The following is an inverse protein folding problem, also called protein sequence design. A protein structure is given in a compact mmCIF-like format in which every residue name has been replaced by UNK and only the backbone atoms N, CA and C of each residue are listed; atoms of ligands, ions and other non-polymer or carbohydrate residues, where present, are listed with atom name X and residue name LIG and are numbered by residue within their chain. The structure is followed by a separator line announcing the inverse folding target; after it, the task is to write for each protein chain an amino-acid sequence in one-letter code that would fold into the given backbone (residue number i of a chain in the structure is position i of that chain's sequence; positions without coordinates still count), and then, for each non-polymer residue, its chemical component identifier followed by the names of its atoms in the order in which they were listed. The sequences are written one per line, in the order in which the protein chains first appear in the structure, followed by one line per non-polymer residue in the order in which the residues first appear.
data_IF_497288529672
#
_entry.id   IF_497288529672
#
_cell.length_a   1.000
_cell.length_b   1.000
_cell.length_c   1.000
_cell.angle_alpha   90.00
_cell.angle_beta   90.00
_cell.angle_gamma   90.00
#
_symmetry.space_group_name_H-M   'P 1'
#
loop_
_entity.id
_entity.type
_entity.pdbx_description
1 polymer ?
#
# COMPACT_ATOMS: atom_id res chain seq x y z
N UNK A 1 5.45 -9.58 -16.43
CA UNK A 1 5.57 -8.70 -14.97
C UNK A 1 4.42 -8.01 -15.15
N UNK A 2 3.85 -7.90 -13.85
CA UNK A 2 2.47 -7.46 -13.30
C UNK A 2 2.83 -5.77 -13.05
N UNK A 3 1.64 -5.39 -13.23
CA UNK A 3 1.98 -3.45 -13.05
C UNK A 3 0.73 -3.36 -12.24
N UNK A 4 1.20 -2.21 -10.43
CA UNK A 4 -0.07 -2.24 -10.50
C UNK A 4 -0.07 -0.99 -9.33
N UNK A 5 -0.94 -0.07 -10.40
CA UNK A 5 -1.62 1.07 -9.75
C UNK A 5 -2.13 1.27 -8.23
N UNK A 6 -1.59 1.83 -7.51
CA UNK A 6 -2.28 2.18 -5.96
C UNK A 6 -3.46 3.39 -5.90
N UNK A 7 -4.66 3.42 -5.56
CA UNK A 7 -5.55 4.54 -5.42
C UNK A 7 -5.09 4.86 -3.57
N UNK A 8 -5.54 6.46 -3.09
CA UNK A 8 -5.74 5.95 -2.20
C UNK A 8 -6.80 5.61 -1.19
N UNK A 9 -6.14 4.79 0.29
CA UNK A 9 -7.02 3.74 0.72
C UNK A 9 -6.83 2.41 0.21
N UNK A 10 -6.15 2.23 -0.84
CA UNK A 10 -5.73 0.81 -1.30
C UNK A 10 -4.55 0.59 -0.65
N UNK A 11 -4.54 -1.40 -0.70
CA UNK A 11 -2.85 -1.82 -0.61
C UNK A 11 -2.88 -3.15 -1.01
N UNK A 12 -2.02 -3.28 -1.78
CA UNK A 12 -1.39 -4.33 -2.50
C UNK A 12 -0.73 -5.57 -1.50
N UNK A 13 -0.83 -6.50 -1.84
CA UNK A 13 0.36 -7.84 -1.03
C UNK A 13 0.78 -9.21 -2.63
N UNK A 14 1.94 -8.86 -3.09
CA UNK A 14 2.67 -9.80 -4.18
C UNK A 14 3.25 -10.84 -4.23
N UNK A 15 2.79 -11.57 -4.33
CA UNK A 15 3.68 -12.78 -4.29
C UNK A 15 4.72 -13.18 -5.23
N UNK A 16 4.07 -12.85 -6.67
CA UNK A 16 4.99 -12.55 -7.88
C UNK A 16 5.64 -11.28 -8.52
N UNK A 17 6.66 -10.85 -9.28
CA UNK A 17 7.05 -10.12 -9.90
C UNK A 17 6.09 -9.39 -10.44
N UNK A 18 6.11 -7.95 -9.63
CA UNK A 18 5.13 -7.02 -9.86
C UNK A 18 5.45 -5.76 -9.72
N UNK A 19 5.44 -4.96 -10.54
CA UNK A 19 5.97 -3.40 -10.43
C UNK A 19 4.42 -2.75 -9.78
N UNK A 20 4.94 -2.16 -8.45
CA UNK A 20 3.92 -1.06 -7.50
C UNK A 20 4.12 0.27 -7.71
N UNK A 21 3.24 1.17 -8.00
CA UNK A 21 3.41 2.74 -8.23
C UNK A 21 2.25 3.01 -7.58
N UNK A 22 2.41 4.58 -7.17
CA UNK A 22 1.59 5.24 -6.64
C UNK A 22 1.86 6.56 -6.66
N UNK A 23 1.07 7.69 -6.84
CA UNK A 23 1.54 8.96 -6.36
C UNK A 23 0.96 9.62 -5.13
N UNK A 24 1.89 10.22 -4.54
CA UNK A 24 2.08 10.65 -3.88
C UNK A 24 2.13 11.82 -3.35
N UNK A 25 1.11 12.67 -2.64
CA UNK A 25 0.98 14.18 -2.02
C UNK A 25 1.50 14.26 -0.76
N UNK A 26 0.30 14.86 0.35
CA UNK A 26 1.18 14.37 1.78
C UNK A 26 0.77 13.39 2.11
N UNK A 27 -0.09 12.39 1.55
CA UNK A 27 -0.45 10.83 1.76
C UNK A 27 1.10 10.12 2.11
N UNK A 28 1.37 8.85 2.68
CA UNK A 28 2.19 7.94 2.77
C UNK A 28 2.13 7.14 2.34
N UNK A 29 3.11 5.94 1.80
CA UNK A 29 2.86 4.75 1.61
C UNK A 29 3.83 3.98 2.42
N UNK A 30 3.72 2.84 2.53
CA UNK A 30 4.44 2.06 3.31
C UNK A 30 4.66 0.88 2.28
N UNK A 31 6.17 0.38 1.90
CA UNK A 31 6.71 -0.97 1.37
C UNK A 31 7.10 -2.11 2.25
N UNK A 32 6.95 -3.01 2.26
CA UNK A 32 7.46 -4.35 2.81
C UNK A 32 7.52 -5.41 1.94
N UNK A 33 8.86 -5.58 1.95
CA UNK A 33 9.24 -6.83 1.38
C UNK A 33 10.29 -8.16 2.23
N UNK A 34 9.77 -9.33 1.96
CA UNK A 34 10.35 -10.45 2.65
C UNK A 34 11.36 -10.84 1.42
N UNK A 35 12.92 -10.56 1.98
CA UNK A 35 13.82 -11.13 1.08
C UNK A 35 14.02 -12.73 0.99
N UNK A 36 13.66 -13.44 1.77
CA UNK A 36 13.74 -14.92 1.61
C UNK A 36 12.69 -15.68 0.94
N UNK A 37 11.22 -14.68 0.87
CA UNK A 37 10.36 -15.37 0.10
C UNK A 37 10.33 -14.58 -0.99
N UNK A 38 10.29 -13.27 -0.92
CA UNK A 38 10.58 -12.65 -2.44
C UNK A 38 9.01 -12.08 -2.77
N UNK A 39 8.64 -11.99 -1.80
CA UNK A 39 7.05 -11.52 -1.13
C UNK A 39 7.47 -9.69 -0.94
N UNK A 40 6.28 -9.16 -1.50
CA UNK A 40 6.01 -7.45 -1.48
C UNK A 40 5.20 -7.22 -1.55
N UNK A 41 4.86 -5.63 -0.83
CA UNK A 41 3.32 -5.12 -0.84
C UNK A 41 3.85 -3.61 -0.87
N UNK A 42 3.06 -3.09 -0.76
CA UNK A 42 2.62 -1.59 -0.73
C UNK A 42 0.94 -1.14 -0.42
N UNK A 43 0.74 -0.11 0.50
CA UNK A 43 -0.20 0.50 1.01
C UNK A 43 -0.28 2.42 0.17
N UNK A 44 -1.19 2.63 0.65
CA UNK A 44 -1.69 4.31 0.48
C UNK A 44 -2.60 4.77 1.76
N UNK A 45 -1.81 4.90 2.53
CA UNK A 45 -2.23 5.71 3.84
C UNK A 45 -2.77 7.21 3.10
N UNK A 46 -3.89 8.02 3.53
CA UNK A 46 -4.42 8.74 3.80
C UNK A 46 -4.34 9.80 5.14
N UNK A 47 -4.50 9.49 6.02
CA UNK A 47 -4.64 9.87 7.42
C UNK A 47 -3.87 9.13 8.66
N UNK A 48 -3.30 10.14 9.53
CA UNK A 48 -2.29 9.40 10.63
C UNK A 48 -2.96 8.92 11.66
N UNK A 49 -4.11 8.79 11.84
CA UNK A 49 -5.16 8.73 13.11
C UNK A 49 -6.12 8.10 12.68
N UNK A 50 -7.30 6.89 13.09
CA UNK A 50 -8.24 6.44 12.83
C UNK A 50 -9.39 7.34 14.03
N UNK A 51 -9.54 8.64 13.58
CA UNK A 51 -10.01 9.58 14.76
C UNK A 51 -11.60 9.53 14.69
N UNK A 52 -12.18 8.49 13.56
CA UNK A 52 -13.84 8.57 12.88
C UNK A 52 -14.13 7.14 13.72
N UNK A 53 -13.49 6.30 13.84
CA UNK A 53 -14.05 5.01 14.21
C UNK A 53 -14.34 4.39 12.67
N UNK A 54 -13.91 4.46 11.41
CA UNK A 54 -14.00 3.83 10.45
C UNK A 54 -13.52 2.72 10.35
N UNK A 55 -13.93 1.71 10.17
CA UNK A 55 -13.24 0.44 10.33
C UNK A 55 -12.40 0.43 8.27
N UNK A 56 -12.82 1.59 7.72
CA UNK A 56 -12.74 1.09 6.38
C UNK A 56 -10.62 1.07 6.10
N UNK A 57 -10.36 -0.12 6.09
CA UNK A 57 -8.75 -0.58 6.18
C UNK A 57 -7.98 0.34 4.63
N UNK A 58 -7.16 0.77 4.98
CA UNK A 58 -6.35 1.44 4.42
C UNK A 58 -6.89 3.03 3.80
N UNK A 59 -7.30 3.74 4.55
CA UNK A 59 -7.06 5.07 5.26
C UNK A 59 -6.45 5.38 5.84
N UNK A 60 -5.79 4.42 6.88
CA UNK A 60 -5.17 4.90 8.33
C UNK A 60 -4.03 3.50 8.08
#
# INVERSE_FOLDING_TARGET
MERRFLLPGESVFCRTETIISTLLGSCVAVCLYDSARCWGGMNHYMLPENTGGSLEPGKY
#
